data_IF_437035657409
#
_entry.id   IF_437035657409
#
_cell.length_a   1.000
_cell.length_b   1.000
_cell.length_c   1.000
_cell.angle_alpha   90.00
_cell.angle_beta   90.00
_cell.angle_gamma   90.00
#
_symmetry.space_group_name_H-M   'P 1'
#
loop_
_entity.id
_entity.type
_entity.pdbx_description
1 polymer ?
#
# COMPACT_ATOMS: atom_id res chain seq x y z
N UNK A 1 41.54 -6.95 47.94
CA UNK A 1 40.96 -6.31 48.89
C UNK A 1 41.38 -5.10 49.03
N UNK A 2 40.58 -3.75 49.32
CA UNK A 2 40.57 -2.39 49.70
C UNK A 2 39.19 -1.52 49.34
N UNK A 3 39.28 -0.92 49.94
CA UNK A 3 37.59 -0.50 50.76
C UNK A 3 37.73 1.19 50.07
N UNK A 4 36.15 1.45 50.20
CA UNK A 4 35.08 2.26 50.07
C UNK A 4 35.67 3.78 49.78
N UNK A 5 34.44 4.63 49.76
CA UNK A 5 34.14 5.50 49.99
C UNK A 5 33.22 6.34 48.96
N UNK A 6 31.82 6.38 48.94
CA UNK A 6 31.06 7.94 48.61
C UNK A 6 31.03 9.06 49.46
N UNK A 7 30.88 9.84 48.92
CA UNK A 7 30.41 11.04 49.54
C UNK A 7 29.87 11.96 48.68
N UNK A 8 28.41 13.03 48.87
CA UNK A 8 27.44 13.42 48.42
C UNK A 8 27.95 14.96 48.74
N UNK A 9 27.74 15.57 47.09
CA UNK A 9 27.78 17.17 47.15
C UNK A 9 26.21 17.82 47.28
N UNK A 10 26.51 18.63 48.05
CA UNK A 10 25.53 19.52 48.92
C UNK A 10 24.92 19.95 48.10
N UNK A 11 23.40 20.44 48.03
CA UNK A 11 22.74 21.75 47.68
C UNK A 11 22.72 22.80 48.22
N UNK A 12 23.10 24.38 47.59
CA UNK A 12 23.14 25.55 48.20
C UNK A 12 22.76 26.36 46.81
N UNK A 13 21.44 26.52 47.42
CA UNK A 13 21.12 28.24 46.80
C UNK A 13 21.00 29.22 47.75
N UNK A 14 21.75 30.24 46.87
CA UNK A 14 20.73 31.64 47.01
C UNK A 14 20.84 32.33 45.33
N UNK A 15 19.93 33.19 44.91
CA UNK A 15 19.13 34.56 45.56
C UNK A 15 19.67 35.66 44.71
N UNK A 16 18.71 35.72 43.53
CA UNK A 16 18.26 36.86 43.13
C UNK A 16 19.35 38.17 42.69
N UNK A 17 19.61 38.19 41.70
CA UNK A 17 19.81 39.68 41.36
C UNK A 17 19.52 39.77 39.70
N UNK A 18 18.41 40.90 39.24
CA UNK A 18 18.13 40.80 38.40
C UNK A 18 18.70 41.90 37.46
N UNK A 19 19.46 41.92 36.54
CA UNK A 19 20.00 42.87 35.64
C UNK A 19 19.12 43.11 34.39
N UNK A 20 18.37 44.00 34.15
CA UNK A 20 17.71 44.34 33.35
C UNK A 20 18.20 45.46 32.19
N UNK A 21 19.36 44.57 31.25
CA UNK A 21 19.47 45.18 29.88
C UNK A 21 18.69 45.17 28.73
N UNK A 22 17.55 45.67 28.78
CA UNK A 22 17.18 46.09 27.07
C UNK A 22 18.00 46.67 26.39
N UNK A 23 17.65 46.62 24.94
CA UNK A 23 18.19 46.34 23.44
C UNK A 23 19.14 45.95 22.62
N UNK A 24 18.45 44.75 22.05
CA UNK A 24 19.19 44.16 20.56
C UNK A 24 17.54 44.03 19.97
N UNK A 25 16.92 44.97 19.57
CA UNK A 25 15.94 44.54 18.57
C UNK A 25 16.90 44.23 17.11
N UNK A 26 16.48 42.31 17.47
CA UNK A 26 17.62 42.05 16.19
C UNK A 26 15.97 41.26 15.77
N UNK A 27 15.35 42.28 14.64
CA UNK A 27 14.64 41.09 13.81
C UNK A 27 15.07 40.17 12.93
N UNK A 28 14.86 38.83 13.85
CA UNK A 28 15.36 37.90 12.95
C UNK A 28 13.96 37.02 12.29
N UNK A 29 14.09 37.80 10.90
CA UNK A 29 13.18 36.88 9.63
C UNK A 29 13.73 35.76 10.18
N UNK A 30 12.44 34.68 10.70
CA UNK A 30 12.98 33.40 10.64
C UNK A 30 12.89 33.27 8.84
N UNK A 31 13.74 33.08 8.27
CA UNK A 31 14.20 32.17 7.31
C UNK A 31 13.40 30.82 7.36
N UNK A 32 12.54 30.75 7.75
CA UNK A 32 11.53 29.32 7.80
C UNK A 32 11.87 29.15 6.80
N UNK A 33 12.83 28.52 5.48
CA UNK A 33 13.22 27.00 5.40
C UNK A 33 12.30 26.06 6.82
N UNK A 34 11.16 26.69 6.54
CA UNK A 34 10.28 25.21 6.97
C UNK A 34 10.92 24.39 5.77
N UNK A 35 11.54 23.52 6.25
CA UNK A 35 11.24 21.77 5.74
C UNK A 35 10.09 21.25 5.83
N UNK A 36 8.93 21.66 4.67
CA UNK A 36 8.50 21.29 4.68
C UNK A 36 9.12 19.66 4.39
N UNK A 37 9.48 19.05 5.04
CA UNK A 37 8.89 17.38 5.11
C UNK A 37 7.40 17.27 4.49
N UNK A 38 7.78 16.94 3.31
CA UNK A 38 5.98 17.27 2.73
C UNK A 38 5.24 15.78 3.56
N UNK A 39 4.35 16.36 3.99
CA UNK A 39 3.05 15.45 4.74
C UNK A 39 2.06 15.51 3.23
N UNK A 40 2.66 15.66 1.91
CA UNK A 40 2.35 15.38 0.28
C UNK A 40 1.73 14.00 -0.18
N UNK A 41 1.82 12.73 0.72
CA UNK A 41 1.62 11.78 0.39
C UNK A 41 0.35 11.12 1.08
N UNK A 42 -0.11 12.23 2.43
CA UNK A 42 -1.48 11.99 2.67
C UNK A 42 -2.39 12.18 2.21
N UNK A 43 -2.48 12.65 0.90
CA UNK A 43 -3.22 12.92 -0.34
C UNK A 43 -3.36 11.88 -1.28
N UNK A 44 -2.67 10.80 -1.55
CA UNK A 44 -2.45 9.67 -2.41
C UNK A 44 -3.46 8.67 -2.84
N UNK A 45 -3.69 8.44 -1.27
CA UNK A 45 -4.14 7.07 -1.11
C UNK A 45 -5.65 7.09 -0.66
N UNK A 46 -6.38 6.70 -2.29
CA UNK A 46 -8.15 6.58 -2.01
C UNK A 46 -8.27 5.10 -1.40
N UNK A 47 -8.15 4.86 -0.35
CA UNK A 47 -8.73 3.34 0.02
C UNK A 47 -10.14 2.95 0.34
N UNK A 48 -10.82 1.96 -0.35
CA UNK A 48 -12.14 1.73 -0.17
C UNK A 48 -12.45 0.22 -0.16
N UNK A 49 -13.47 0.13 0.40
CA UNK A 49 -13.94 -1.71 0.83
C UNK A 49 -15.42 -2.21 0.83
N UNK A 50 -15.27 -3.06 0.55
CA UNK A 50 -17.20 -3.81 0.18
C UNK A 50 -17.59 -2.79 -1.35
N UNK A 51 -18.97 -2.48 -1.32
CA UNK A 51 -19.79 -1.75 -2.47
C UNK A 51 -18.94 -0.93 -3.39
N UNK A 52 -18.53 -0.03 -2.72
CA UNK A 52 -17.81 1.07 -3.40
C UNK A 52 -16.17 0.56 -3.75
N UNK A 53 -15.74 -0.52 -2.71
CA UNK A 53 -14.02 -0.97 -3.88
C UNK A 53 -14.80 -1.88 -4.83
N UNK A 54 -15.91 -2.78 -4.49
CA UNK A 54 -16.34 -3.44 -5.86
C UNK A 54 -16.96 -2.70 -7.16
N UNK A 55 -16.88 -1.76 -7.16
CA UNK A 55 -17.48 -0.76 -8.12
C UNK A 55 -16.30 0.01 -8.45
N UNK A 56 -15.33 -0.28 -8.30
CA UNK A 56 -14.28 0.21 -8.57
C UNK A 56 -13.46 -0.77 -9.59
N UNK A 57 -13.56 -2.12 -9.46
CA UNK A 57 -12.89 -2.98 -9.77
C UNK A 57 -13.45 -3.52 -10.77
N UNK A 58 -14.96 -3.85 -10.96
CA UNK A 58 -15.29 -4.27 -11.75
C UNK A 58 -16.20 -2.43 -12.21
N UNK A 59 -15.74 -2.24 -13.23
CA UNK A 59 -16.95 -0.72 -13.81
C UNK A 59 -18.38 -1.28 -14.14
N UNK A 60 -19.34 -0.87 -13.61
CA UNK A 60 -20.60 -0.86 -14.06
C UNK A 60 -20.79 -0.24 -15.10
N UNK A 61 -21.05 -0.94 -16.86
CA UNK A 61 -21.09 -0.34 -17.98
C UNK A 61 -22.77 -0.11 -18.24
N UNK A 62 -22.44 0.97 -18.09
CA UNK A 62 -23.61 1.83 -18.51
C UNK A 62 -24.43 0.99 -20.00
N UNK A 63 -23.92 -0.51 -20.21
CA UNK A 63 -24.92 -1.24 -21.61
C UNK A 63 -25.48 -2.05 -20.87
N UNK A 64 -27.03 -1.76 -21.55
CA UNK A 64 -27.77 -2.70 -21.02
C UNK A 64 -27.69 -4.27 -21.64
N UNK A 65 -27.84 -4.77 -20.18
CA UNK A 65 -27.91 -6.47 -20.78
C UNK A 65 -26.53 -7.20 -20.05
N UNK A 66 -25.42 -6.38 -19.62
CA UNK A 66 -24.25 -6.78 -18.60
C UNK A 66 -24.11 -6.23 -17.29
N UNK A 67 -25.70 -5.88 -16.59
CA UNK A 67 -25.98 -6.08 -15.78
C UNK A 67 -26.57 -7.37 -14.51
N UNK A 68 -27.04 -8.36 -15.63
CA UNK A 68 -27.04 -9.38 -14.19
C UNK A 68 -25.90 -9.73 -13.89
N UNK A 69 -24.83 -9.73 -14.70
CA UNK A 69 -23.60 -10.29 -14.97
C UNK A 69 -22.50 -9.50 -13.81
N UNK A 70 -23.13 -8.31 -13.66
CA UNK A 70 -22.45 -7.55 -12.27
C UNK A 70 -23.07 -7.56 -10.99
N UNK A 71 -24.01 -8.19 -11.24
CA UNK A 71 -24.94 -8.82 -9.75
C UNK A 71 -24.06 -9.67 -8.94
N UNK A 72 -24.27 -11.01 -9.89
CA UNK A 72 -23.76 -12.06 -9.88
C UNK A 72 -22.73 -12.17 -9.08
N UNK A 73 -21.70 -11.27 -10.02
CA UNK A 73 -20.23 -11.15 -9.75
C UNK A 73 -20.31 -10.44 -8.05
N UNK A 74 -21.34 -9.54 -7.88
CA UNK A 74 -21.12 -9.21 -6.23
C UNK A 74 -21.65 -9.69 -5.40
N UNK A 75 -22.55 -10.85 -5.81
CA UNK A 75 -22.70 -11.74 -4.66
C UNK A 75 -21.99 -13.29 -4.49
N UNK A 76 -21.11 -12.98 -5.30
CA UNK A 76 -20.19 -14.14 -5.68
C UNK A 76 -18.68 -13.85 -4.58
N UNK A 77 -18.17 -12.53 -3.93
CA UNK A 77 -17.05 -11.98 -3.90
C UNK A 77 -17.69 -11.51 -1.96
N UNK A 78 -16.43 -11.59 -1.53
CA UNK A 78 -16.53 -10.90 -0.06
C UNK A 78 -14.95 -10.05 0.13
N UNK A 79 -15.16 -9.71 1.26
CA UNK A 79 -13.60 -8.83 1.86
C UNK A 79 -13.15 -8.05 1.02
N UNK A 80 -13.78 -7.16 0.02
CA UNK A 80 -13.46 -6.31 -0.89
C UNK A 80 -12.39 -5.13 -0.48
N UNK A 81 -11.38 -4.93 -1.30
CA UNK A 81 -10.52 -3.66 -0.61
C UNK A 81 -9.93 -3.70 -2.05
N UNK A 82 -9.50 -1.78 -2.30
CA UNK A 82 -9.16 -1.16 -3.31
C UNK A 82 -8.55 0.06 -2.67
N UNK A 83 -7.39 0.04 -3.20
CA UNK A 83 -6.06 1.04 -3.28
C UNK A 83 -5.55 1.73 -4.11
N UNK A 84 -6.04 3.08 -4.38
CA UNK A 84 -5.58 3.43 -5.55
C UNK A 84 -4.68 4.60 -5.05
N UNK A 85 -2.90 4.93 -5.43
CA UNK A 85 -2.44 5.94 -5.35
C UNK A 85 -2.63 6.95 -6.40
N UNK A 86 -3.19 7.17 -7.07
CA UNK A 86 -3.24 8.43 -7.80
C UNK A 86 -2.24 8.05 -8.93
N UNK A 87 -2.77 9.22 -10.00
CA UNK A 87 -1.94 9.28 -11.49
C UNK A 87 -0.29 10.26 -11.51
N UNK A 88 -0.36 10.52 -10.25
CA UNK A 88 1.10 11.91 -10.58
C UNK A 88 2.24 10.99 -11.28
N UNK A 89 2.75 10.97 -11.89
CA UNK A 89 3.86 10.56 -12.36
C UNK A 89 4.57 8.97 -12.60
N UNK A 90 3.20 8.14 -12.45
CA UNK A 90 2.82 6.94 -12.44
C UNK A 90 1.49 6.25 -11.89
N UNK A 91 1.01 5.30 -11.69
CA UNK A 91 0.21 5.03 -11.08
C UNK A 91 0.15 3.62 -10.24
N UNK A 92 -0.28 3.45 -9.24
CA UNK A 92 -0.19 2.38 -8.40
C UNK A 92 -1.72 1.88 -7.98
N UNK A 93 -2.17 0.68 -8.39
CA UNK A 93 -3.45 0.09 -8.06
C UNK A 93 -3.50 -0.92 -7.44
N UNK A 94 -4.02 -1.26 -5.98
CA UNK A 94 -3.85 -2.44 -5.35
C UNK A 94 -5.20 -2.91 -5.43
N UNK A 95 -6.04 -4.04 -5.50
CA UNK A 95 -7.33 -4.97 -5.09
C UNK A 95 -6.95 -6.33 -4.75
N UNK A 96 -7.91 -6.70 -3.80
CA UNK A 96 -8.32 -8.04 -3.30
C UNK A 96 -9.36 -8.15 -3.26
N UNK A 97 -10.21 -9.33 -2.92
CA UNK A 97 -11.16 -9.87 -2.79
C UNK A 97 -11.55 -11.69 -2.22
N UNK A 98 -12.04 -11.73 -1.70
CA UNK A 98 -12.31 -13.27 -1.34
C UNK A 98 -13.91 -14.39 -2.22
N UNK A 99 -13.56 -15.20 -2.82
CA UNK A 99 -14.41 -15.72 -3.40
C UNK A 99 -14.92 -16.85 -3.44
N UNK A 100 -16.16 -17.54 -3.15
CA UNK A 100 -17.16 -18.26 -2.73
C UNK A 100 -16.30 -20.04 -3.10
N UNK A 101 -15.72 -19.58 -4.43
CA UNK A 101 -15.18 -21.00 -4.75
C UNK A 101 -13.96 -20.78 -5.71
N UNK A 102 -13.33 -21.25 -6.58
CA UNK A 102 -12.04 -21.30 -7.12
C UNK A 102 -12.70 -20.99 -8.76
N UNK A 103 -13.72 -21.39 -9.48
CA UNK A 103 -14.42 -20.80 -10.30
C UNK A 103 -14.82 -19.69 -10.14
N UNK A 104 -15.38 -18.94 -9.48
CA UNK A 104 -15.75 -17.70 -8.91
C UNK A 104 -15.16 -16.74 -9.53
N UNK A 105 -13.21 -17.35 -8.79
CA UNK A 105 -12.06 -16.65 -8.35
C UNK A 105 -11.88 -16.84 -10.18
N UNK A 106 -11.61 -17.25 -10.97
CA UNK A 106 -11.13 -17.00 -12.90
C UNK A 106 -12.73 -16.32 -12.94
N UNK A 107 -13.78 -16.47 -13.03
CA UNK A 107 -14.87 -15.88 -13.29
C UNK A 107 -14.62 -14.39 -13.21
N UNK A 108 -14.03 -14.33 -11.88
CA UNK A 108 -13.63 -12.55 -11.44
C UNK A 108 -12.42 -11.98 -12.08
N UNK A 109 -11.31 -12.86 -12.53
CA UNK A 109 -10.33 -12.08 -13.18
C UNK A 109 -10.33 -11.96 -14.48
N UNK A 110 -11.17 -12.50 -15.22
CA UNK A 110 -11.70 -12.35 -16.23
C UNK A 110 -12.80 -11.00 -16.55
N UNK A 111 -14.05 -11.32 -15.61
CA UNK A 111 -14.59 -9.84 -15.39
C UNK A 111 -14.06 -8.32 -15.18
N UNK A 112 -12.51 -8.69 -14.38
CA UNK A 112 -11.77 -7.87 -14.33
C UNK A 112 -11.13 -7.46 -15.21
N UNK A 113 -11.01 -7.71 -16.41
CA UNK A 113 -10.35 -7.86 -17.94
C UNK A 113 -8.86 -8.91 -17.65
N UNK A 114 -8.55 -8.96 -16.43
CA UNK A 114 -7.66 -10.04 -16.18
C UNK A 114 -7.01 -11.41 -17.33
N UNK A 115 -5.63 -11.54 -17.13
CA UNK A 115 -5.33 -13.10 -18.10
C UNK A 115 -5.91 -14.27 -17.81
N UNK A 116 -5.94 -14.51 -19.14
CA UNK A 116 -6.61 -16.21 -19.49
C UNK A 116 -5.84 -17.30 -18.50
N UNK A 117 -6.34 -18.16 -18.08
CA UNK A 117 -6.14 -18.95 -16.86
C UNK A 117 -4.91 -19.46 -17.07
N UNK A 118 -4.71 -19.82 -18.36
CA UNK A 118 -3.29 -20.82 -19.01
C UNK A 118 -2.46 -20.04 -18.63
N UNK A 119 -2.56 -18.49 -18.92
CA UNK A 119 -1.18 -17.40 -18.37
C UNK A 119 -0.55 -17.44 -16.94
N UNK A 120 -1.29 -18.30 -16.29
CA UNK A 120 -0.83 -18.36 -14.97
C UNK A 120 -0.38 -19.34 -14.86
N UNK A 121 0.84 -19.25 -13.43
CA UNK A 121 2.00 -20.16 -13.04
C UNK A 121 1.69 -20.68 -12.13
N UNK A 122 2.42 -21.21 -11.76
CA UNK A 122 2.40 -22.09 -10.43
C UNK A 122 2.55 -21.07 -8.89
N UNK A 123 2.24 -20.71 -8.40
CA UNK A 123 2.85 -19.42 -6.96
C UNK A 123 4.16 -19.80 -6.66
N UNK A 124 4.62 -18.50 -6.82
CA UNK A 124 5.83 -17.95 -6.36
C UNK A 124 5.70 -16.56 -5.75
N UNK A 125 7.00 -16.60 -4.82
CA UNK A 125 7.51 -15.02 -4.28
C UNK A 125 7.68 -14.17 -6.04
N UNK A 126 7.11 -13.04 -5.50
CA UNK A 126 7.64 -12.30 -6.35
C UNK A 126 8.92 -11.54 -6.24
N UNK A 127 9.81 -11.45 -7.33
CA UNK A 127 11.50 -10.69 -6.97
C UNK A 127 11.00 -9.08 -6.33
N UNK A 128 9.63 -8.53 -6.85
CA UNK A 128 9.13 -7.32 -6.24
C UNK A 128 8.56 -6.85 -5.10
N UNK A 129 9.30 -6.30 -4.47
CA UNK A 129 9.26 -5.89 -2.76
C UNK A 129 7.39 -5.11 -3.11
N UNK A 130 6.76 -4.47 -3.76
CA UNK A 130 5.71 -3.79 -3.98
C UNK A 130 4.87 -4.99 -4.39
N UNK A 131 4.74 -5.81 -4.57
CA UNK A 131 4.41 -7.22 -4.62
C UNK A 131 3.88 -7.79 -3.53
N UNK A 132 5.07 -7.76 -2.98
CA UNK A 132 5.24 -8.81 -1.97
C UNK A 132 4.55 -8.11 -0.32
N UNK A 133 5.44 -6.76 -0.43
CA UNK A 133 4.60 -5.63 0.75
C UNK A 133 3.17 -5.36 0.55
N UNK A 134 2.70 -5.14 -1.03
CA UNK A 134 1.61 -4.46 -1.69
C UNK A 134 1.26 -2.72 -1.08
N UNK A 135 0.41 -1.90 -0.63
CA UNK A 135 0.49 -0.77 -0.39
C UNK A 135 1.42 -0.45 0.82
N UNK A 136 1.31 -1.22 1.46
CA UNK A 136 2.50 -1.09 2.93
C UNK A 136 4.10 -0.54 2.39
N UNK A 137 4.42 -1.04 1.56
CA UNK A 137 5.22 -0.49 0.71
C UNK A 137 5.80 1.18 0.50
N UNK A 138 4.27 1.72 0.31
CA UNK A 138 4.38 3.08 0.09
C UNK A 138 4.09 3.75 1.65
N UNK A 139 3.14 3.35 2.47
CA UNK A 139 2.96 3.89 3.59
C UNK A 139 2.35 2.55 4.79
N UNK A 140 3.13 2.69 5.36
CA UNK A 140 2.50 1.50 6.55
C UNK A 140 1.15 1.67 7.38
N UNK A 141 0.45 2.41 7.02
CA UNK A 141 -0.73 3.34 7.32
C UNK A 141 -1.69 2.42 6.53
N UNK A 142 -1.10 2.05 5.31
CA UNK A 142 -1.97 0.68 4.53
C UNK A 142 -1.67 -0.54 4.44
N UNK A 143 -0.97 -1.07 5.56
CA UNK A 143 -1.01 -2.37 6.10
C UNK A 143 -1.99 -2.97 6.19
N UNK A 144 -2.84 -4.14 5.75
CA UNK A 144 -3.69 -4.91 5.71
C UNK A 144 -3.67 -6.40 5.06
N UNK A 145 -4.20 -6.86 6.22
CA UNK A 145 -4.11 -8.62 6.11
C UNK A 145 -5.19 -9.35 4.77
N UNK A 146 -5.40 -8.04 3.67
CA UNK A 146 -6.60 -8.04 2.96
C UNK A 146 -5.19 -8.44 1.43
N UNK A 147 -4.24 -8.02 1.57
CA UNK A 147 -2.89 -7.72 1.14
C UNK A 147 -1.50 -8.51 1.63
N UNK A 148 -1.33 -9.72 2.02
CA UNK A 148 -0.48 -10.44 2.33
C UNK A 148 0.00 -11.47 1.11
N UNK A 149 0.16 -11.84 0.16
CA UNK A 149 0.78 -12.73 -0.63
C UNK A 149 1.61 -13.62 0.09
N UNK A 150 2.62 -13.00 0.64
CA UNK A 150 3.60 -14.15 1.28
C UNK A 150 2.82 -14.83 1.65
N UNK A 151 1.51 -15.22 2.22
CA UNK A 151 1.11 -16.46 2.99
C UNK A 151 0.50 -17.23 2.29
N UNK A 152 0.56 -17.04 0.87
CA UNK A 152 0.19 -18.29 0.40
C UNK A 152 0.97 -18.74 -0.13
N UNK A 153 0.33 -20.78 0.03
CA UNK A 153 0.83 -21.61 0.30
C UNK A 153 0.69 -23.14 -1.08
N UNK A 154 -0.64 -22.43 -1.39
CA UNK A 154 -0.87 -23.05 -2.70
C UNK A 154 -1.58 -21.98 -3.69
N UNK A 155 -1.73 -21.69 -4.60
CA UNK A 155 -2.17 -20.94 -5.50
C UNK A 155 -0.95 -20.66 -6.67
N UNK A 156 -1.87 -19.52 -7.53
CA UNK A 156 -1.04 -19.02 -8.95
C UNK A 156 -1.18 -18.04 -8.96
N UNK A 157 -0.11 -17.50 -10.05
CA UNK A 157 0.29 -15.73 -9.94
C UNK A 157 0.71 -16.00 -11.50
N UNK A 158 0.20 -14.32 -12.03
CA UNK A 158 0.61 -13.91 -13.45
C UNK A 158 1.40 -12.72 -12.96
N UNK A 159 2.43 -12.43 -13.55
CA UNK A 159 3.33 -11.48 -13.14
C UNK A 159 3.98 -10.86 -14.49
N UNK A 160 3.45 -9.56 -14.83
CA UNK A 160 3.98 -9.59 -16.09
C UNK A 160 4.80 -7.66 -15.97
N UNK A 161 5.99 -7.78 -16.48
CA UNK A 161 6.78 -6.76 -16.47
C UNK A 161 7.07 -6.06 -17.95
N UNK A 162 6.92 -4.89 -18.39
CA UNK A 162 6.79 -4.10 -19.64
C UNK A 162 7.71 -2.87 -19.91
N UNK A 163 8.05 -2.34 -20.91
CA UNK A 163 8.54 -0.96 -21.12
C UNK A 163 10.09 -0.38 -20.68
N UNK A 164 10.64 -2.05 -19.84
CA UNK A 164 11.74 -2.03 -19.25
C UNK A 164 11.42 -1.46 -18.03
N UNK A 165 10.50 -1.85 -16.72
CA UNK A 165 10.17 -1.94 -15.43
C UNK A 165 9.58 -0.30 -15.49
N UNK A 166 8.99 -0.06 -16.70
CA UNK A 166 7.53 0.67 -16.86
C UNK A 166 6.57 0.76 -16.00
N UNK A 167 6.09 -0.35 -16.22
CA UNK A 167 4.94 -1.31 -16.48
C UNK A 167 4.70 -2.60 -15.59
N UNK A 168 4.04 -2.92 -14.29
CA UNK A 168 3.93 -3.74 -13.65
C UNK A 168 2.44 -4.32 -13.68
N UNK A 169 2.20 -5.68 -13.81
CA UNK A 169 0.97 -6.08 -13.75
C UNK A 169 1.06 -7.43 -12.95
N UNK A 170 0.39 -7.47 -12.21
CA UNK A 170 0.52 -8.72 -11.23
C UNK A 170 -0.69 -9.19 -10.53
N UNK A 171 -1.39 -10.61 -11.09
CA UNK A 171 -2.29 -11.24 -10.73
C UNK A 171 -1.78 -12.38 -9.73
N UNK A 172 -2.63 -12.52 -8.18
CA UNK A 172 -2.43 -13.87 -7.38
C UNK A 172 -3.92 -14.50 -7.54
N UNK A 173 -3.84 -16.33 -7.30
CA UNK A 173 -5.04 -17.17 -6.69
C UNK A 173 -4.52 -17.48 -5.32
N UNK A 174 -5.00 -17.20 -4.30
CA UNK A 174 -4.58 -18.30 -3.34
C UNK A 174 -5.97 -19.04 -3.03
N UNK A 175 -5.69 -20.82 -3.09
CA UNK A 175 -6.11 -21.68 -3.09
C UNK A 175 -7.42 -21.74 -2.14
N UNK A 176 -5.98 -21.78 -0.81
CA UNK A 176 -6.64 -21.75 0.65
C UNK A 176 -7.64 -20.99 1.29
N UNK A 177 -7.31 -19.98 0.86
CA UNK A 177 -8.05 -18.53 1.02
C UNK A 177 -9.56 -18.09 0.22
N UNK A 178 -9.40 -18.99 -1.11
CA UNK A 178 -10.07 -18.72 -2.20
C UNK A 178 -10.10 -17.12 -2.36
N UNK A 179 -8.85 -16.43 -2.09
CA UNK A 179 -8.77 -14.81 -2.90
C UNK A 179 -7.83 -14.48 -3.75
N UNK A 180 -8.47 -13.87 -4.72
CA UNK A 180 -7.53 -12.93 -5.59
C UNK A 180 -6.99 -11.56 -5.46
N UNK A 181 -5.67 -11.34 -5.88
CA UNK A 181 -5.11 -10.35 -5.57
C UNK A 181 -4.61 -9.34 -7.12
N UNK A 182 -4.80 -8.38 -7.05
CA UNK A 182 -4.33 -7.57 -8.33
C UNK A 182 -3.60 -6.60 -7.25
N UNK A 183 -2.17 -6.06 -8.77
CA UNK A 183 -1.44 -4.98 -8.33
C UNK A 183 -0.95 -4.82 -9.78
N UNK A 184 -1.51 -3.42 -9.97
CA UNK A 184 -0.96 -2.86 -11.48
C UNK A 184 0.28 -1.64 -11.11
N UNK A 185 0.95 -1.15 -11.61
CA UNK A 185 1.56 -0.53 -11.42
C UNK A 185 2.68 0.03 -12.68
N UNK A 186 2.55 1.94 -13.01
CA UNK A 186 2.93 2.24 -14.05
C UNK A 186 3.79 3.71 -13.45
N UNK A 187 4.91 4.32 -14.70
CA UNK A 187 5.55 5.28 -13.88
C UNK A 187 6.99 5.13 -14.09
N UNK A 188 7.35 3.99 -14.00
CA UNK A 188 8.74 3.66 -14.06
C UNK A 188 8.90 2.74 -12.43
N UNK A 189 9.17 1.56 -12.15
CA UNK A 189 9.88 1.54 -10.68
C UNK A 189 11.33 0.90 -10.61
N UNK A 190 12.30 1.63 -10.06
CA UNK A 190 13.38 1.43 -9.91
C UNK A 190 14.05 0.18 -9.73
N UNK A 191 14.61 -1.13 -10.15
CA UNK A 191 15.02 -2.15 -10.33
C UNK A 191 15.33 -2.74 -8.79
N UNK A 192 16.54 -1.39 -8.42
CA UNK A 192 17.47 -1.53 -7.90
C UNK A 192 16.64 -1.19 -6.10
N UNK A 193 15.23 -0.59 -5.83
CA UNK A 193 14.41 -0.17 -5.05
C UNK A 193 13.47 -1.41 -4.91
N UNK A 194 13.16 -1.83 -5.73
CA UNK A 194 11.67 -2.66 -5.56
C UNK A 194 12.12 -3.94 -5.76
N UNK A 195 13.21 -4.55 -5.86
CA UNK A 195 13.60 -6.00 -5.49
C UNK A 195 14.03 -6.24 -4.37
N UNK A 196 13.43 -7.45 -3.43
CA UNK A 196 14.01 -7.95 -2.18
C UNK A 196 15.36 -8.37 -2.34
#
# INVERSE_FOLDING_TARGET
>A
MANTTLSAFKYQKPGKTAVVCAWCLLVVVPLGCGSRASDDYDVLNDVKTGDEALARIVPRSDSPGRDANAVAFAESVSNVYYCDGGTFNGMYLYWSFDCANLDDCWDAIQRAGGPDQSTFTDWKLSQYAVVMLGPEFYSPKLATALWDVRLIQRGVAYEKVEGGNRRLIFYAIDFDKLRVYHHYESGGFDDRRYRN
#
